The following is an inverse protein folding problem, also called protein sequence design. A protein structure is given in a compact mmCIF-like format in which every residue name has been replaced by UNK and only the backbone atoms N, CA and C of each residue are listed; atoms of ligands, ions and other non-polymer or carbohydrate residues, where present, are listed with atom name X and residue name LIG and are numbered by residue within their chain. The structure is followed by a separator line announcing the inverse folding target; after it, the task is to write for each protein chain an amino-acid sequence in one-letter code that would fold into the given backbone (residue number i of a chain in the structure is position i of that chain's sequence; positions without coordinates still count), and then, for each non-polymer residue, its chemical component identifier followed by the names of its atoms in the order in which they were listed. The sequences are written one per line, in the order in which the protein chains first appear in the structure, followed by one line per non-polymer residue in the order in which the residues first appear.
data_IF_687663454334
#
_entry.id   IF_687663454334
#
_cell.length_a   1.000
_cell.length_b   1.000
_cell.length_c   1.000
_cell.angle_alpha   90.00
_cell.angle_beta   90.00
_cell.angle_gamma   90.00
#
_symmetry.space_group_name_H-M   'P 1'
#
loop_
_entity.id
_entity.type
_entity.pdbx_description
1 polymer ?
#
# COMPACT_ATOMS: atom_id res chain seq x y z
N UNK A 1 69.18 47.91 -45.01
CA UNK A 1 69.56 49.47 -44.71
C UNK A 1 68.41 49.99 -45.36
N UNK A 2 68.47 51.53 -44.11
CA UNK A 2 67.79 52.98 -44.14
C UNK A 2 66.32 52.91 -44.62
N UNK A 3 65.42 53.17 -44.27
CA UNK A 3 64.68 54.43 -44.28
C UNK A 3 63.79 54.90 -45.37
N UNK A 4 62.93 55.39 -45.33
CA UNK A 4 62.21 56.57 -44.42
C UNK A 4 60.05 56.48 -44.66
N UNK A 5 59.91 57.27 -43.86
CA UNK A 5 58.74 56.95 -43.77
C UNK A 5 58.42 58.48 -44.57
N UNK A 6 56.60 58.92 -44.53
CA UNK A 6 55.94 60.23 -44.52
C UNK A 6 54.26 59.46 -44.95
N UNK A 7 53.10 59.61 -44.32
CA UNK A 7 52.83 61.44 -44.07
C UNK A 7 52.01 61.74 -45.66
N UNK A 8 50.19 61.80 -46.02
CA UNK A 8 49.25 62.12 -44.83
C UNK A 8 48.26 61.37 -45.86
N UNK A 9 47.00 61.75 -45.55
CA UNK A 9 45.85 62.74 -44.53
C UNK A 9 44.81 61.92 -44.10
N UNK A 10 43.72 62.78 -42.81
CA UNK A 10 43.23 62.24 -42.08
C UNK A 10 41.58 63.00 -42.81
N UNK A 11 40.58 61.76 -42.18
CA UNK A 11 39.07 62.04 -42.34
C UNK A 11 38.27 61.58 -40.98
N UNK A 12 37.51 61.96 -40.18
CA UNK A 12 37.29 61.26 -38.85
C UNK A 12 35.67 61.44 -38.97
N UNK A 13 34.97 60.52 -38.27
CA UNK A 13 33.60 60.77 -38.09
C UNK A 13 33.56 59.42 -36.65
N UNK A 14 33.02 60.17 -35.81
CA UNK A 14 32.82 59.11 -34.26
C UNK A 14 32.01 58.85 -33.80
N UNK A 15 31.42 57.32 -33.83
CA UNK A 15 29.96 57.30 -33.07
C UNK A 15 30.08 55.69 -32.30
N UNK A 16 30.10 55.28 -31.30
CA UNK A 16 30.04 54.45 -30.10
C UNK A 16 29.37 53.03 -30.59
N UNK A 17 30.15 52.08 -30.47
CA UNK A 17 29.93 51.23 -29.77
C UNK A 17 28.70 49.92 -29.30
N UNK A 18 29.74 49.02 -29.87
CA UNK A 18 28.90 47.74 -29.07
C UNK A 18 30.45 46.68 -29.38
N UNK A 19 30.46 45.85 -28.42
CA UNK A 19 31.51 44.54 -28.43
C UNK A 19 30.63 43.32 -28.63
N UNK A 20 30.69 42.59 -29.48
CA UNK A 20 29.91 41.44 -29.29
C UNK A 20 31.49 40.09 -29.08
N UNK A 21 31.39 39.75 -27.78
CA UNK A 21 32.28 38.45 -27.37
C UNK A 21 31.24 37.70 -28.15
N UNK A 22 31.98 36.26 -28.78
CA UNK A 22 31.67 34.85 -28.81
C UNK A 22 31.27 34.12 -27.92
N UNK A 23 30.41 34.35 -27.04
CA UNK A 23 30.19 33.29 -26.08
C UNK A 23 30.06 31.78 -25.85
N UNK A 24 30.74 31.23 -25.80
CA UNK A 24 30.95 29.68 -26.03
C UNK A 24 29.50 29.24 -24.98
N UNK A 25 28.59 28.63 -25.76
CA UNK A 25 27.77 27.76 -24.82
C UNK A 25 28.17 26.98 -24.68
N UNK A 26 28.54 26.70 -22.74
CA UNK A 26 29.36 25.42 -22.42
C UNK A 26 27.29 24.83 -22.38
N UNK A 27 27.48 23.36 -22.95
CA UNK A 27 26.14 22.30 -22.33
C UNK A 27 26.25 22.66 -20.88
N UNK A 28 25.27 23.08 -20.35
CA UNK A 28 24.65 23.07 -18.83
C UNK A 28 24.45 21.40 -19.11
N UNK A 29 25.12 20.62 -17.87
CA UNK A 29 24.59 20.04 -17.38
C UNK A 29 23.44 19.38 -16.73
N UNK A 30 22.36 18.71 -17.23
CA UNK A 30 20.95 18.21 -16.93
C UNK A 30 21.47 17.36 -15.81
N UNK A 31 21.95 17.96 -14.56
CA UNK A 31 21.70 16.87 -13.34
C UNK A 31 20.04 16.68 -13.51
N UNK A 32 19.97 15.39 -13.87
CA UNK A 32 18.31 15.06 -13.79
C UNK A 32 18.21 15.09 -12.29
N UNK A 33 17.69 15.58 -11.45
CA UNK A 33 17.62 15.47 -10.18
C UNK A 33 16.32 14.46 -10.20
N UNK A 34 16.86 13.66 -9.47
CA UNK A 34 15.87 12.12 -9.56
C UNK A 34 14.66 12.70 -8.45
N UNK A 35 13.86 13.04 -9.09
CA UNK A 35 12.54 13.34 -8.32
C UNK A 35 12.21 11.90 -7.55
N UNK A 36 12.35 12.12 -6.21
CA UNK A 36 12.31 10.61 -5.75
C UNK A 36 10.72 10.24 -5.65
N UNK A 37 10.59 8.88 -6.47
CA UNK A 37 9.25 8.43 -6.45
C UNK A 37 8.53 9.01 -5.29
N UNK A 38 7.28 9.42 -4.85
CA UNK A 38 6.84 9.59 -3.56
C UNK A 38 6.70 7.57 -3.23
N UNK A 39 6.87 7.49 -2.13
CA UNK A 39 6.45 6.60 -1.11
C UNK A 39 5.00 6.33 -1.12
N UNK A 40 4.62 5.81 -1.86
CA UNK A 40 2.92 5.76 -1.53
C UNK A 40 2.54 4.64 -0.38
N UNK A 41 2.39 5.77 0.25
CA UNK A 41 1.21 5.26 1.83
C UNK A 41 -0.08 5.41 1.57
N UNK A 42 -0.97 4.14 2.26
CA UNK A 42 -2.24 4.86 2.55
C UNK A 42 -2.14 6.50 2.32
N UNK A 43 -3.11 7.01 1.95
CA UNK A 43 -2.90 8.69 2.12
C UNK A 43 -4.18 8.99 3.95
N UNK A 44 -3.97 10.32 4.19
CA UNK A 44 -4.93 10.46 5.43
C UNK A 44 -6.36 10.43 5.06
N UNK A 45 -6.38 10.44 3.58
CA UNK A 45 -8.19 10.75 3.23
C UNK A 45 -8.62 9.13 2.89
N UNK A 46 -7.77 8.60 2.10
CA UNK A 46 -7.99 6.87 1.98
C UNK A 46 -7.84 6.48 3.14
N UNK A 47 -6.84 6.42 4.05
CA UNK A 47 -7.15 6.35 5.92
C UNK A 47 -8.75 6.51 6.69
N UNK A 48 -9.04 8.16 6.23
CA UNK A 48 -9.88 8.81 7.09
C UNK A 48 -11.35 7.43 6.35
N UNK A 49 -11.83 7.40 4.94
CA UNK A 49 -12.55 6.63 4.16
C UNK A 49 -12.53 5.36 5.19
N UNK A 50 -11.21 4.44 5.16
CA UNK A 50 -11.29 3.15 5.91
C UNK A 50 -12.12 3.18 7.51
N UNK A 51 -11.23 4.18 7.93
CA UNK A 51 -11.66 4.04 9.28
C UNK A 51 -13.18 4.90 9.87
N UNK A 52 -13.79 5.84 9.09
CA UNK A 52 -15.12 6.41 9.34
C UNK A 52 -16.25 5.01 8.61
N UNK A 53 -15.59 4.55 7.47
CA UNK A 53 -16.78 3.73 7.30
C UNK A 53 -16.54 2.28 8.18
N UNK A 54 -15.78 1.71 8.84
CA UNK A 54 -15.29 0.62 9.35
C UNK A 54 -16.31 1.05 10.74
N UNK A 55 -16.30 2.25 11.15
CA UNK A 55 -16.83 2.29 12.43
C UNK A 55 -18.75 2.83 12.30
N UNK A 56 -18.84 2.58 10.77
CA UNK A 56 -20.38 2.77 10.54
C UNK A 56 -20.80 1.66 10.24
N UNK A 57 -19.91 0.50 10.11
CA UNK A 57 -20.08 -0.92 9.50
C UNK A 57 -20.30 -1.63 11.14
N UNK A 58 -19.71 -1.22 12.11
CA UNK A 58 -19.72 -1.57 13.76
C UNK A 58 -21.42 -0.63 13.96
N UNK A 59 -21.87 0.03 13.42
CA UNK A 59 -23.40 0.99 13.78
C UNK A 59 -23.95 0.02 13.30
N UNK A 60 -24.12 -0.48 12.11
CA UNK A 60 -25.22 -1.22 11.14
C UNK A 60 -25.42 -2.70 11.91
N UNK A 61 -23.83 -3.12 12.35
CA UNK A 61 -24.03 -4.42 12.88
C UNK A 61 -24.60 -4.61 14.15
N UNK A 62 -24.50 -4.03 15.12
CA UNK A 62 -24.98 -3.10 16.30
C UNK A 62 -26.44 -3.10 16.19
N UNK A 63 -26.99 -2.31 15.63
CA UNK A 63 -28.25 -1.94 14.85
C UNK A 63 -28.73 -3.37 14.52
N UNK A 64 -28.12 -3.97 13.93
CA UNK A 64 -28.81 -4.97 13.21
C UNK A 64 -29.28 -6.55 14.47
N UNK A 65 -28.29 -5.96 15.06
CA UNK A 65 -28.25 -7.02 16.18
C UNK A 65 -29.43 -6.91 17.04
N UNK A 66 -29.83 -5.65 17.79
CA UNK A 66 -30.75 -4.86 18.53
C UNK A 66 -32.11 -5.12 17.77
N UNK A 67 -31.97 -4.82 16.75
CA UNK A 67 -33.05 -4.98 15.44
C UNK A 67 -33.56 -6.93 15.76
N UNK A 68 -32.91 -7.68 15.54
CA UNK A 68 -33.02 -8.82 15.97
C UNK A 68 -33.66 -9.45 17.42
N UNK A 69 -33.16 -8.79 18.39
CA UNK A 69 -33.72 -9.14 20.04
C UNK A 69 -35.02 -8.17 19.85
N UNK A 70 -35.03 -6.93 19.01
CA UNK A 70 -36.22 -6.42 19.41
C UNK A 70 -37.50 -7.67 18.12
N UNK A 71 -37.08 -8.13 17.52
CA UNK A 71 -38.08 -9.06 16.39
C UNK A 71 -37.93 -8.34 14.81
N UNK A 72 -37.75 -7.08 14.58
CA UNK A 72 -37.69 -6.65 13.51
C UNK A 72 -36.76 -6.85 12.49
N UNK A 73 -36.66 -8.48 11.94
CA UNK A 73 -35.96 -9.11 11.16
C UNK A 73 -35.71 -8.41 9.48
N UNK A 74 -37.01 -7.27 9.57
CA UNK A 74 -36.94 -6.82 8.21
C UNK A 74 -35.70 -5.05 7.99
N UNK A 75 -35.94 -4.64 9.33
CA UNK A 75 -34.78 -3.41 9.53
C UNK A 75 -33.37 -4.23 10.03
N UNK A 76 -33.50 -5.24 10.43
CA UNK A 76 -31.98 -5.72 10.59
C UNK A 76 -31.37 -6.22 9.44
N UNK A 77 -32.01 -7.33 8.25
CA UNK A 77 -31.71 -7.43 7.11
C UNK A 77 -31.80 -6.02 5.74
N UNK A 78 -32.32 -4.59 6.40
CA UNK A 78 -31.47 -3.58 6.41
C UNK A 78 -30.57 -3.21 6.56
N UNK A 79 -30.34 -3.03 7.36
CA UNK A 79 -28.85 -2.28 8.40
C UNK A 79 -27.83 -3.14 7.79
N UNK A 80 -27.63 -4.77 7.64
CA UNK A 80 -27.12 -5.75 6.83
C UNK A 80 -26.95 -5.06 6.27
N UNK A 81 -27.61 -4.63 4.76
CA UNK A 81 -27.12 -4.30 3.48
C UNK A 81 -26.56 -2.58 3.30
N UNK A 82 -26.39 -1.54 4.52
CA UNK A 82 -25.83 -0.91 4.88
C UNK A 82 -24.29 -1.25 4.56
N UNK A 83 -24.43 -2.31 5.80
CA UNK A 83 -23.12 -2.96 6.58
C UNK A 83 -22.29 -3.28 5.10
N UNK A 84 -22.91 -4.17 4.50
CA UNK A 84 -22.12 -4.60 2.86
C UNK A 84 -21.60 -3.72 2.07
N UNK A 85 -22.55 -2.63 1.90
CA UNK A 85 -22.05 -1.49 0.98
C UNK A 85 -21.01 -0.66 2.05
N UNK A 86 -20.85 -0.45 3.01
CA UNK A 86 -19.84 0.18 3.29
C UNK A 86 -18.65 -0.59 3.36
N UNK A 87 -18.95 -2.11 3.38
CA UNK A 87 -17.51 -3.22 3.27
C UNK A 87 -16.52 -2.63 1.68
N UNK A 88 -17.49 -2.43 0.90
CA UNK A 88 -17.17 -2.11 -0.32
C UNK A 88 -16.55 -0.99 -0.56
N UNK A 89 -17.06 -0.05 0.00
CA UNK A 89 -16.34 1.43 0.41
C UNK A 89 -14.92 1.23 0.73
N UNK A 90 -14.87 0.61 2.10
CA UNK A 90 -13.61 0.19 2.25
C UNK A 90 -12.97 -0.25 1.60
N UNK A 91 -13.22 -1.52 0.87
CA UNK A 91 -12.30 -2.15 -0.22
C UNK A 91 -11.89 -1.38 -1.65
N UNK A 92 -12.81 -0.66 -1.92
CA UNK A 92 -12.36 0.92 -3.10
C UNK A 92 -11.58 1.82 -2.52
N UNK A 93 -11.16 1.53 -1.49
CA UNK A 93 -10.03 2.58 -0.61
C UNK A 93 -9.11 1.88 -0.49
N UNK A 94 -8.80 0.89 -0.82
CA UNK A 94 -7.48 -0.23 -1.04
C UNK A 94 -6.18 0.06 -1.94
N UNK A 95 -5.43 0.36 -1.72
CA UNK A 95 -4.06 0.62 -3.12
C UNK A 95 -4.52 -0.81 -3.94
N UNK A 96 -4.41 -1.81 -3.24
CA UNK A 96 -4.93 -3.09 -4.59
C UNK A 96 -5.64 -3.01 -4.88
N UNK A 97 -7.36 -2.44 -5.05
CA UNK A 97 -8.13 -2.31 -6.02
C UNK A 97 -7.89 -1.85 -7.08
N UNK A 98 -7.55 -0.79 -7.09
CA UNK A 98 -7.26 -0.40 -8.80
C UNK A 98 -6.01 -0.87 -9.48
N UNK A 99 -5.35 -1.92 -8.69
CA UNK A 99 -4.66 -3.37 -9.60
C UNK A 99 -5.88 -4.01 -10.27
N UNK A 100 -6.62 -4.46 -9.41
CA UNK A 100 -7.40 -5.72 -9.43
C UNK A 100 -8.51 -5.04 -10.71
N UNK A 101 -8.77 -4.20 -10.71
CA UNK A 101 -9.46 -3.38 -11.66
C UNK A 101 -8.84 -3.12 -12.78
N UNK A 102 -7.70 -3.19 -13.19
CA UNK A 102 -6.68 -2.99 -14.43
C UNK A 102 -6.64 -4.55 -14.80
N UNK A 103 -6.36 -5.56 -14.02
CA UNK A 103 -6.65 -6.96 -13.81
C UNK A 103 -7.92 -7.62 -14.16
N UNK A 104 -9.09 -6.85 -14.04
CA UNK A 104 -10.42 -7.25 -14.19
C UNK A 104 -10.54 -6.87 -15.73
N UNK A 105 -10.10 -5.33 -16.07
CA UNK A 105 -10.15 -5.06 -17.67
C UNK A 105 -9.42 -5.82 -18.70
N UNK A 106 -8.29 -6.18 -18.23
CA UNK A 106 -7.57 -6.84 -18.96
C UNK A 106 -7.95 -8.22 -19.39
N UNK A 107 -8.08 -8.67 -18.66
CA UNK A 107 -9.50 -10.18 -18.24
C UNK A 107 -10.35 -10.07 -19.17
N UNK A 108 -11.27 -9.02 -19.17
CA UNK A 108 -12.32 -8.49 -19.40
C UNK A 108 -12.10 -8.70 -21.44
N UNK A 109 -11.23 -7.66 -21.67
CA UNK A 109 -11.07 -7.54 -22.97
C UNK A 109 -10.23 -8.89 -23.99
N UNK A 110 -9.64 -9.91 -22.62
CA UNK A 110 -9.05 -10.71 -23.23
C UNK A 110 -10.46 -12.24 -23.50
N UNK A 111 -11.09 -11.87 -22.83
CA UNK A 111 -12.44 -12.73 -23.03
C UNK A 111 -12.96 -12.47 -24.43
N UNK A 112 -13.13 -11.29 -24.93
CA UNK A 112 -13.18 -10.98 -26.36
C UNK A 112 -12.68 -10.56 -27.73
N UNK A 113 -11.84 -10.03 -27.52
CA UNK A 113 -10.41 -9.72 -28.06
C UNK A 113 -9.18 -10.48 -28.44
N UNK A 114 -8.64 -10.00 -29.30
CA UNK A 114 -6.86 -10.89 -29.41
C UNK A 114 -5.87 -10.63 -28.75
N UNK A 115 -4.99 -11.82 -28.21
CA UNK A 115 -3.56 -11.73 -27.44
C UNK A 115 -2.91 -9.95 -27.95
N UNK A 116 -2.92 -9.63 -28.96
CA UNK A 116 -2.22 -8.58 -29.21
C UNK A 116 -2.85 -7.27 -28.69
N UNK A 117 -3.96 -7.08 -29.11
CA UNK A 117 -5.03 -5.87 -28.82
C UNK A 117 -5.09 -5.85 -27.15
N UNK A 118 -4.50 -6.55 -26.30
CA UNK A 118 -4.63 -6.19 -24.68
C UNK A 118 -3.15 -6.17 -24.63
N UNK A 119 -2.36 -6.66 -24.94
CA UNK A 119 -0.79 -6.19 -24.44
C UNK A 119 -0.74 -4.45 -23.98
N UNK A 120 -1.28 -4.03 -24.54
CA UNK A 120 -1.51 -2.58 -23.64
C UNK A 120 -1.95 -2.45 -22.34
N UNK A 121 -2.97 -3.45 -22.08
CA UNK A 121 -3.24 -3.18 -21.02
C UNK A 121 -2.48 -3.85 -19.29
N UNK A 122 -1.51 -4.27 -19.92
CA UNK A 122 -0.51 -4.83 -18.99
C UNK A 122 0.19 -2.88 -18.98
N UNK A 123 0.25 -2.02 -19.18
CA UNK A 123 1.08 -0.60 -18.88
C UNK A 123 0.63 -0.15 -17.59
N UNK A 124 -1.14 -0.12 -17.30
CA UNK A 124 -1.44 0.39 -16.43
C UNK A 124 -1.79 -0.83 -15.19
N UNK A 125 -1.26 -1.71 -15.14
CA UNK A 125 -1.69 -2.90 -14.49
C UNK A 125 0.16 -2.51 -13.17
N UNK A 126 0.76 -2.56 -15.04
CA UNK A 126 2.75 -2.45 -13.87
C UNK A 126 2.74 -1.10 -12.93
N UNK A 127 2.10 -0.03 -13.83
CA UNK A 127 2.16 0.99 -13.24
C UNK A 127 1.54 1.21 -11.56
N UNK A 128 0.60 0.80 -11.86
CA UNK A 128 -0.34 0.59 -10.26
C UNK A 128 0.42 -0.87 -9.37
N UNK A 129 1.10 -1.34 -10.15
CA UNK A 129 2.18 -2.59 -9.14
C UNK A 129 3.32 -1.69 -8.75
N UNK A 130 3.75 -0.81 -9.38
CA UNK A 130 4.98 0.10 -8.95
C UNK A 130 4.39 1.52 -8.12
N UNK A 131 3.00 1.63 -8.03
CA UNK A 131 2.82 3.02 -7.18
C UNK A 131 2.40 1.89 -5.65
N UNK A 132 2.08 0.54 -5.76
CA UNK A 132 1.49 0.28 -4.30
C UNK A 132 2.58 -0.84 -3.89
N UNK A 133 3.95 -1.39 -4.60
CA UNK A 133 5.26 -2.28 -4.39
C UNK A 133 5.10 -1.46 -2.67
N UNK A 134 5.11 -0.38 -2.20
CA UNK A 134 5.63 0.42 -0.75
C UNK A 134 4.30 -0.13 0.25
N UNK A 135 2.85 -0.57 -0.08
CA UNK A 135 2.02 -1.09 1.00
C UNK A 135 2.16 -2.62 1.21
N UNK A 136 2.26 -3.00 -0.62
CA UNK A 136 1.46 -4.58 -0.68
C UNK A 136 2.64 -5.26 -1.11
N UNK A 137 2.70 -6.53 -0.86
CA UNK A 137 3.67 -7.61 -1.29
C UNK A 137 3.40 -8.00 -2.81
N UNK A 138 3.46 -7.08 -3.50
CA UNK A 138 3.10 -7.20 -4.68
C UNK A 138 3.86 -8.19 -5.95
N UNK A 139 4.92 -8.79 -5.38
CA UNK A 139 6.01 -9.54 -6.24
C UNK A 139 5.72 -10.82 -6.74
N UNK A 140 4.62 -11.57 -5.96
CA UNK A 140 3.70 -12.98 -7.01
C UNK A 140 3.13 -12.50 -7.95
N UNK A 141 2.23 -11.40 -7.34
CA UNK A 141 1.69 -10.58 -8.38
C UNK A 141 2.31 -10.40 -10.07
N UNK A 142 3.17 -9.60 -9.51
CA UNK A 142 4.54 -9.22 -10.31
C UNK A 142 5.03 -10.40 -11.37
N UNK A 143 5.24 -11.77 -10.81
CA UNK A 143 5.77 -12.93 -11.50
C UNK A 143 4.64 -13.17 -12.32
N UNK A 144 3.19 -12.89 -11.70
CA UNK A 144 2.36 -13.48 -12.36
C UNK A 144 1.95 -13.16 -13.68
N UNK A 145 1.79 -11.63 -13.65
CA UNK A 145 1.71 -10.54 -14.74
C UNK A 145 3.29 -10.99 -15.93
N UNK A 146 3.97 -11.04 -15.28
CA UNK A 146 5.10 -11.40 -16.06
C UNK A 146 4.85 -12.81 -16.61
N UNK A 147 4.44 -13.27 -16.44
CA UNK A 147 3.83 -14.84 -17.01
C UNK A 147 2.17 -14.43 -18.51
N UNK A 148 1.63 -13.98 -17.61
CA UNK A 148 0.44 -13.12 -18.22
C UNK A 148 1.04 -13.03 -19.86
N UNK A 149 1.66 -11.78 -19.28
CA UNK A 149 2.45 -11.02 -20.85
C UNK A 149 3.58 -11.42 -21.79
N UNK A 150 4.15 -13.18 -21.22
CA UNK A 150 4.78 -13.84 -22.31
C UNK A 150 3.04 -15.04 -22.97
N UNK A 151 2.35 -15.03 -22.64
CA UNK A 151 1.34 -15.95 -22.83
C UNK A 151 0.45 -14.97 -23.66
N UNK A 152 0.39 -13.88 -23.63
CA UNK A 152 -0.27 -12.56 -24.63
C UNK A 152 0.79 -12.81 -26.11
N UNK A 153 1.84 -12.60 -25.61
CA UNK A 153 2.85 -12.77 -27.03
C UNK A 153 3.16 -13.87 -27.33
N UNK A 154 2.19 -14.80 -26.86
CA UNK A 154 2.45 -16.28 -27.82
C UNK A 154 0.96 -16.93 -28.31
N UNK A 155 0.53 -15.88 -28.20
CA UNK A 155 -1.36 -16.21 -28.78
C UNK A 155 -1.97 -16.85 -27.44
N UNK A 156 -1.45 -17.47 -26.55
CA UNK A 156 -2.07 -18.05 -25.73
C UNK A 156 -2.92 -17.65 -25.12
N UNK A 157 -3.96 -17.30 -24.96
CA UNK A 157 -5.47 -16.77 -24.52
C UNK A 157 -5.66 -17.01 -23.24
N UNK A 158 -5.78 -18.68 -23.43
CA UNK A 158 -6.06 -18.99 -21.96
C UNK A 158 -5.23 -19.09 -20.63
N UNK A 159 -3.76 -19.10 -21.24
CA UNK A 159 -3.30 -19.15 -20.06
C UNK A 159 -2.36 -17.48 -20.00
N UNK A 160 -3.17 -16.73 -20.67
CA UNK A 160 -2.73 -15.32 -20.21
C UNK A 160 -4.05 -14.57 -19.10
N UNK A 161 -5.49 -15.38 -19.13
CA UNK A 161 -6.54 -15.57 -18.06
C UNK A 161 -6.00 -16.46 -16.67
N UNK A 162 -5.35 -17.50 -17.10
CA UNK A 162 -4.85 -18.29 -15.70
C UNK A 162 -3.74 -17.11 -14.83
N UNK A 163 -2.84 -16.83 -15.46
CA UNK A 163 -1.81 -16.07 -14.86
C UNK A 163 -2.32 -14.46 -14.27
N UNK A 164 -3.72 -13.90 -15.38
CA UNK A 164 -4.27 -12.72 -14.60
C UNK A 164 -4.88 -13.29 -13.68
N UNK A 165 -5.33 -14.18 -13.37
CA UNK A 165 -6.24 -14.60 -11.94
C UNK A 165 -5.37 -14.72 -10.93
N UNK A 166 -4.14 -15.52 -11.18
CA UNK A 166 -3.12 -15.69 -9.99
C UNK A 166 -2.51 -14.39 -9.60
N UNK A 167 -2.56 -13.47 -10.35
CA UNK A 167 -2.13 -12.07 -10.24
C UNK A 167 -3.16 -11.26 -9.30
N UNK A 168 -4.19 -11.59 -9.47
CA UNK A 168 -5.67 -10.75 -8.69
C UNK A 168 -5.11 -11.40 -7.22
N UNK A 169 -5.44 -12.82 -6.88
CA UNK A 169 -5.30 -13.43 -6.08
C UNK A 169 -3.71 -13.12 -5.01
N UNK A 170 -2.57 -12.88 -5.59
CA UNK A 170 -1.52 -12.57 -4.87
C UNK A 170 -1.66 -11.27 -3.89
N UNK A 171 -2.59 -10.19 -4.94
CA UNK A 171 -3.02 -9.03 -4.18
C UNK A 171 -3.70 -9.00 -2.86
N UNK A 172 -3.29 -9.14 -1.83
CA UNK A 172 -3.58 -9.76 -0.77
C UNK A 172 -2.88 -8.35 0.59
N UNK A 173 -3.72 -7.59 0.59
CA UNK A 173 -3.68 -6.38 1.77
C UNK A 173 -3.70 -6.92 3.35
N UNK A 174 -3.24 -8.27 3.95
CA UNK A 174 -3.78 -9.09 4.90
C UNK A 174 -4.36 -8.35 6.14
N UNK A 175 -3.84 -7.19 6.09
CA UNK A 175 -4.32 -6.72 7.54
C UNK A 175 -5.16 -5.97 7.49
N UNK A 176 -6.26 -5.77 6.42
CA UNK A 176 -7.96 -5.09 5.92
C UNK A 176 -8.25 -6.22 5.03
N UNK A 177 -7.74 -6.48 4.19
CA UNK A 177 -8.69 -7.72 3.61
C UNK A 177 -9.14 -8.78 4.00
N UNK A 178 -8.02 -9.77 5.15
CA UNK A 178 -8.74 -10.97 6.18
C UNK A 178 -9.63 -10.36 6.81
N UNK A 179 -9.51 -8.96 7.74
CA UNK A 179 -10.88 -9.22 8.61
C UNK A 179 -12.06 -8.17 7.48
N UNK A 180 -12.07 -7.94 6.71
CA UNK A 180 -13.34 -7.71 5.58
C UNK A 180 -13.77 -8.74 5.52
N UNK A 181 -13.09 -9.13 4.56
CA UNK A 181 -13.39 -10.62 4.27
C UNK A 181 -14.16 -11.80 5.09
N UNK A 182 -13.45 -11.64 6.51
CA UNK A 182 -14.25 -12.08 7.48
C UNK A 182 -15.41 -11.86 8.30
N UNK A 183 -15.39 -10.61 7.96
CA UNK A 183 -16.61 -9.96 8.28
C UNK A 183 -17.78 -10.29 7.15
N UNK A 184 -17.51 -10.39 5.61
CA UNK A 184 -18.41 -10.13 4.60
C UNK A 184 -19.23 -11.81 4.98
N UNK A 185 -18.19 -12.32 5.11
CA UNK A 185 -18.50 -13.85 5.36
C UNK A 185 -19.86 -13.90 6.26
N UNK A 186 -19.30 -13.32 7.70
CA UNK A 186 -20.11 -14.10 8.62
C UNK A 186 -21.55 -12.67 8.49
N UNK A 187 -21.34 -11.49 7.61
CA UNK A 187 -22.67 -10.53 7.73
C UNK A 187 -23.69 -11.42 6.48
N UNK A 188 -23.25 -11.92 5.35
CA UNK A 188 -23.81 -12.93 4.43
C UNK A 188 -24.55 -14.18 5.44
N UNK A 189 -23.91 -14.97 6.28
CA UNK A 189 -24.30 -15.95 7.30
C UNK A 189 -25.63 -15.19 7.93
N UNK A 190 -25.15 -14.50 8.42
CA UNK A 190 -26.44 -13.78 8.87
C UNK A 190 -27.49 -13.70 8.59
N UNK A 191 -27.20 -12.68 7.07
CA UNK A 191 -28.21 -12.58 5.56
C UNK A 191 -29.12 -14.27 6.07
N UNK A 192 -28.44 -14.85 5.39
CA UNK A 192 -28.63 -16.56 4.95
C UNK A 192 -29.44 -17.20 6.07
N UNK A 193 -29.59 -16.41 7.61
CA UNK A 193 -30.14 -16.98 8.81
C UNK A 193 -31.30 -16.24 8.94
N UNK A 194 -31.21 -15.08 8.59
CA UNK A 194 -32.77 -14.03 8.83
C UNK A 194 -33.37 -15.20 7.40
N UNK A 195 -32.89 -15.20 6.56
CA UNK A 195 -34.19 -15.77 5.74
C UNK A 195 -34.32 -17.16 5.54
N UNK A 196 -33.85 -17.52 6.44
CA UNK A 196 -34.63 -19.05 6.91
C UNK A 196 -35.39 -18.66 8.17
N UNK A 197 -35.61 -17.49 8.79
CA UNK A 197 -36.39 -17.44 10.18
C UNK A 197 -35.20 -18.18 11.32
N UNK A 198 -34.20 -17.59 11.70
CA UNK A 198 -33.39 -18.57 11.98
C UNK A 198 -32.55 -17.19 12.85
N UNK A 199 -33.07 -16.39 13.81
CA UNK A 199 -32.17 -14.74 14.09
C UNK A 199 -31.34 -15.41 15.40
N UNK A 200 -31.57 -16.65 15.98
CA UNK A 200 -30.31 -16.18 17.04
C UNK A 200 -29.26 -16.85 16.15
N UNK A 201 -28.80 -17.50 15.54
CA UNK A 201 -27.62 -18.03 14.88
C UNK A 201 -27.43 -16.74 13.80
N UNK A 202 -28.11 -15.44 12.98
CA UNK A 202 -28.33 -14.10 12.81
C UNK A 202 -27.36 -13.48 13.88
N UNK A 203 -27.76 -13.54 14.99
CA UNK A 203 -26.76 -13.09 16.32
C UNK A 203 -25.61 -13.22 16.42
N UNK A 204 -25.23 -14.81 16.68
CA UNK A 204 -24.38 -15.21 16.65
C UNK A 204 -23.33 -14.99 15.80
N UNK A 205 -23.61 -15.11 14.82
CA UNK A 205 -22.80 -14.34 13.16
C UNK A 205 -22.34 -12.94 13.03
N UNK A 206 -23.31 -12.30 13.52
CA UNK A 206 -23.14 -10.81 13.82
C UNK A 206 -22.30 -10.56 14.44
N UNK A 207 -22.27 -11.01 16.06
CA UNK A 207 -21.42 -11.01 16.98
C UNK A 207 -19.93 -11.40 16.49
N UNK A 208 -19.84 -12.48 15.90
CA UNK A 208 -18.42 -13.01 15.41
C UNK A 208 -17.81 -11.47 13.93
N UNK A 209 -18.84 -11.23 13.44
CA UNK A 209 -18.32 -10.24 12.50
C UNK A 209 -18.22 -8.75 13.03
N UNK A 210 -18.04 -8.32 14.16
CA UNK A 210 -17.86 -7.16 14.79
C UNK A 210 -16.38 -7.21 14.87
N UNK A 211 -15.56 -8.51 15.25
CA UNK A 211 -14.20 -8.63 15.06
C UNK A 211 -13.34 -8.45 14.21
N UNK A 212 -13.51 -8.98 13.46
CA UNK A 212 -13.35 -8.34 12.03
C UNK A 212 -13.17 -6.92 11.85
N UNK A 213 -14.58 -6.38 11.93
CA UNK A 213 -14.84 -4.81 11.60
C UNK A 213 -13.93 -3.64 12.94
N UNK A 214 -14.17 -4.34 14.02
CA UNK A 214 -13.09 -4.07 15.20
C UNK A 214 -11.76 -3.49 14.95
N UNK A 215 -10.86 -4.79 14.11
CA UNK A 215 -9.86 -4.99 13.83
C UNK A 215 -9.35 -3.64 12.79
N UNK A 216 -10.35 -3.47 11.71
CA UNK A 216 -10.19 -2.48 10.63
C UNK A 216 -10.35 -1.01 11.52
N UNK A 217 -11.22 -0.30 12.05
CA UNK A 217 -11.80 0.22 12.84
C UNK A 217 -10.78 0.72 14.03
N UNK A 218 -9.73 0.43 14.29
CA UNK A 218 -9.10 0.44 15.73
C UNK A 218 -7.73 0.07 15.33
N UNK A 219 -7.53 -1.58 15.17
CA UNK A 219 -5.97 -1.94 15.19
C UNK A 219 -5.16 -1.50 13.92
N UNK A 220 -5.85 -1.16 12.84
CA UNK A 220 -5.07 -0.59 11.69
C UNK A 220 -4.39 0.73 12.40
N UNK A 221 -4.95 1.64 13.26
CA UNK A 221 -4.00 2.38 13.95
C UNK A 221 -3.31 2.14 15.49
N UNK A 222 -3.33 0.85 15.66
CA UNK A 222 -2.59 0.82 16.95
C UNK A 222 -1.41 0.93 16.63
N UNK A 223 -0.30 1.39 17.64
CA UNK A 223 1.01 1.99 17.96
C UNK A 223 1.66 0.63 17.36
N UNK A 224 1.53 -0.15 17.34
CA UNK A 224 2.08 -1.60 16.64
C UNK A 224 2.09 -1.50 15.35
N UNK A 225 0.74 -1.63 14.83
CA UNK A 225 0.66 -1.01 13.50
C UNK A 225 1.64 -0.01 12.57
N UNK A 226 1.53 0.69 13.34
CA UNK A 226 2.14 2.29 12.85
C UNK A 226 3.71 2.07 13.21
N UNK A 227 4.35 1.48 14.55
CA UNK A 227 5.64 0.65 14.34
C UNK A 227 5.84 0.11 13.08
N UNK A 228 5.57 -1.39 12.42
CA UNK A 228 4.81 -2.18 11.05
C UNK A 228 5.11 -1.70 10.02
N UNK A 229 4.63 -0.60 10.04
CA UNK A 229 4.34 0.65 8.68
C UNK A 229 5.90 1.11 8.53
N UNK A 230 6.70 1.98 9.84
CA UNK A 230 7.77 2.23 9.97
C UNK A 230 8.57 1.65 9.42
N UNK A 231 8.74 0.27 10.33
CA UNK A 231 9.97 -0.70 9.74
C UNK A 231 9.84 -1.12 8.39
N UNK A 232 9.05 -1.39 7.72
CA UNK A 232 8.93 -1.55 6.10
C UNK A 232 9.53 -0.31 5.49
N UNK A 233 9.05 0.32 5.69
CA UNK A 233 10.03 1.79 4.89
C UNK A 233 11.13 1.90 5.15
N UNK A 234 11.99 1.42 6.69
CA UNK A 234 12.96 1.55 7.02
C UNK A 234 13.70 -0.08 6.11
N UNK A 235 13.27 -0.86 6.13
CA UNK A 235 13.86 -2.01 5.15
C UNK A 235 14.19 -1.90 3.71
N UNK A 236 13.37 -1.07 2.95
CA UNK A 236 13.68 -0.74 1.63
C UNK A 236 13.80 0.60 1.33
N UNK A 237 14.16 1.66 2.42
CA UNK A 237 14.86 2.81 2.37
C UNK A 237 16.41 2.57 2.61
N UNK A 238 16.62 1.05 3.54
CA UNK A 238 18.25 0.48 3.64
C UNK A 238 18.69 -0.42 1.77
N UNK A 239 17.51 -1.00 1.77
CA UNK A 239 18.15 -2.08 0.55
C UNK A 239 18.60 -0.38 -0.43
N UNK A 240 17.57 0.71 -0.58
CA UNK A 240 18.03 1.92 -1.86
C UNK A 240 19.02 2.35 -1.44
N UNK A 241 19.65 2.22 -0.25
CA UNK A 241 20.82 3.31 0.11
C UNK A 241 20.89 4.49 0.64
N UNK A 242 19.46 4.40 1.17
CA UNK A 242 18.33 5.96 1.77
C UNK A 242 19.28 5.94 3.11
N UNK A 243 19.80 5.87 3.89
CA UNK A 243 20.24 5.84 5.50
C UNK A 243 19.37 6.51 6.27
N UNK A 244 19.56 8.03 6.10
CA UNK A 244 18.68 9.19 6.60
C UNK A 244 17.24 8.95 6.74
N UNK A 245 16.95 8.50 5.99
CA UNK A 245 15.11 8.05 5.87
C UNK A 245 15.22 6.83 6.82
N UNK A 246 15.94 6.01 6.72
CA UNK A 246 15.81 4.58 7.55
C UNK A 246 16.19 5.32 8.83
N UNK A 247 16.98 5.83 9.24
CA UNK A 247 17.06 6.82 10.67
C UNK A 247 15.96 7.23 11.24
N UNK A 248 15.06 8.33 10.15
CA UNK A 248 13.99 8.07 10.56
C UNK A 248 13.31 7.34 10.73
N UNK A 249 12.65 6.60 9.95
CA UNK A 249 11.72 5.53 10.34
C UNK A 249 12.17 4.62 11.29
N UNK A 250 13.11 4.44 12.01
CA UNK A 250 13.29 3.76 12.78
C UNK A 250 12.98 4.30 14.06
N UNK A 251 12.76 5.60 14.03
CA UNK A 251 12.56 6.54 15.39
C UNK A 251 11.50 6.46 15.18
N UNK A 252 10.43 7.02 14.25
CA UNK A 252 9.17 6.50 14.42
C UNK A 252 8.58 5.66 14.87
N UNK A 253 9.22 4.33 14.63
CA UNK A 253 8.77 2.85 14.87
C UNK A 253 8.87 2.82 16.41
N UNK A 254 10.25 3.66 17.09
CA UNK A 254 10.17 3.92 18.18
C UNK A 254 8.95 4.01 18.84
N UNK A 255 8.75 5.30 18.59
CA UNK A 255 8.01 6.32 19.08
C UNK A 255 6.70 5.88 19.23
N UNK A 256 6.32 4.74 17.87
CA UNK A 256 5.23 4.32 17.80
C UNK A 256 5.10 3.06 18.62
N UNK A 257 6.05 2.35 19.06
CA UNK A 257 5.93 1.05 20.06
C UNK A 257 6.24 1.69 21.42
N UNK A 258 6.78 2.37 21.92
CA UNK A 258 6.77 3.21 23.14
C UNK A 258 5.30 3.84 23.49
N UNK A 259 4.32 4.10 22.43
CA UNK A 259 2.59 4.30 22.94
C UNK A 259 1.96 3.00 23.19
N UNK A 260 3.02 1.86 22.13
CA UNK A 260 2.00 0.21 22.48
C UNK A 260 2.53 -0.07 23.58
N UNK A 261 3.44 -0.09 24.42
CA UNK A 261 3.69 -0.49 25.95
C UNK A 261 2.84 0.03 26.62
N UNK A 262 2.07 1.05 26.52
CA UNK A 262 0.94 1.65 27.35
C UNK A 262 -0.21 1.00 27.45
N UNK A 263 -0.77 0.38 25.82
CA UNK A 263 -2.19 0.62 25.24
C UNK A 263 -2.40 -1.03 25.45
N UNK A 264 -1.33 -1.90 25.13
CA UNK A 264 -1.20 -3.64 24.78
C UNK A 264 -1.30 -4.25 26.25
N UNK A 265 -1.59 -5.25 25.79
CA UNK A 265 -1.66 -6.42 27.43
C UNK A 265 -0.47 -7.02 27.67
N UNK A 266 -0.22 -7.40 28.74
CA UNK A 266 0.81 -8.18 29.15
C UNK A 266 2.20 -8.83 28.34
N UNK A 267 1.37 -9.72 27.51
CA UNK A 267 1.56 -10.36 26.68
C UNK A 267 2.02 -9.64 25.42
N UNK A 268 1.30 -9.02 24.63
CA UNK A 268 1.94 -8.47 23.43
C UNK A 268 2.71 -6.99 23.71
N UNK A 269 2.60 -6.64 25.29
CA UNK A 269 3.97 -5.80 25.67
C UNK A 269 5.32 -6.33 26.14
N UNK A 270 5.08 -7.64 26.22
CA UNK A 270 6.61 -8.48 26.37
C UNK A 270 6.86 -8.22 25.18
N UNK A 271 6.75 -8.52 23.61
CA UNK A 271 6.91 -8.83 22.50
C UNK A 271 7.05 -7.02 22.16
N UNK A 272 6.35 -6.31 22.10
CA UNK A 272 7.01 -4.52 22.46
C UNK A 272 8.39 -4.05 22.58
N UNK A 273 8.60 -4.55 23.41
CA UNK A 273 9.76 -4.86 24.72
C UNK A 273 10.92 -4.99 24.15
N UNK A 274 11.12 -6.34 23.55
CA UNK A 274 11.73 -7.42 22.79
C UNK A 274 11.89 -6.44 21.37
N UNK A 275 10.41 -6.10 20.56
CA UNK A 275 10.95 -5.04 19.32
C UNK A 275 12.17 -4.15 19.29
N UNK A 276 11.64 -3.09 20.50
CA UNK A 276 12.39 -1.45 20.71
C UNK A 276 13.78 -2.08 21.09
N UNK A 277 14.15 -3.08 22.13
CA UNK A 277 15.40 -3.69 22.32
C UNK A 277 16.17 -3.48 20.68
N UNK A 278 15.03 -4.46 19.80
CA UNK A 278 16.04 -5.03 18.35
C UNK A 278 15.95 -3.68 17.30
N UNK A 279 15.48 -3.30 17.48
CA UNK A 279 14.99 -1.92 16.74
C UNK A 279 16.87 -0.56 17.41
N UNK A 280 17.14 -0.65 18.89
CA UNK A 280 18.14 -0.01 19.08
C UNK A 280 19.45 -0.61 18.97
N UNK A 281 19.28 -2.06 18.66
CA UNK A 281 20.75 -2.74 18.19
C UNK A 281 20.46 -2.64 16.93
N UNK A 282 19.82 -2.25 16.23
CA UNK A 282 20.10 -2.16 14.59
C UNK A 282 20.36 -0.71 14.38
N UNK A 283 19.73 0.24 14.79
CA UNK A 283 20.12 1.79 14.65
C UNK A 283 21.77 1.77 14.95
N UNK A 284 22.14 1.29 15.52
CA UNK A 284 23.49 1.34 15.81
C UNK A 284 24.44 0.97 14.95
N UNK A 285 24.20 0.28 13.96
CA UNK A 285 24.75 -0.53 13.01
C UNK A 285 24.35 0.28 11.36
N UNK A 286 23.02 1.43 11.29
CA UNK A 286 22.96 1.97 9.97
C UNK A 286 24.27 2.91 9.62
N UNK A 287 24.89 2.96 10.19
CA UNK A 287 25.94 4.01 9.67
C UNK A 287 27.13 3.04 9.19
N UNK A 288 27.33 1.65 9.19
CA UNK A 288 27.91 0.86 9.30
C UNK A 288 27.58 0.13 7.56
N UNK A 289 26.86 0.40 6.82
CA UNK A 289 26.61 -0.04 5.64
C UNK A 289 26.63 -1.77 5.45
N UNK A 290 26.79 -2.08 6.26
CA UNK A 290 26.83 -3.82 6.11
C UNK A 290 25.20 -4.45 5.52
N UNK A 291 25.25 -5.55 4.60
CA UNK A 291 24.53 -6.16 4.39
C UNK A 291 23.82 -7.11 5.73
N UNK A 292 24.35 -7.23 6.69
CA UNK A 292 24.18 -7.96 7.83
C UNK A 292 23.07 -7.01 8.57
N UNK A 293 23.16 -5.62 8.05
CA UNK A 293 22.33 -4.47 9.09
C UNK A 293 20.73 -4.61 8.28
N UNK A 294 21.14 -4.73 6.83
CA UNK A 294 19.98 -4.91 5.87
C UNK A 294 19.05 -6.04 6.24
N UNK A 295 19.68 -6.90 6.92
CA UNK A 295 18.95 -8.33 6.77
C UNK A 295 18.41 -8.56 8.58
N UNK A 296 19.41 -7.89 9.49
CA UNK A 296 18.58 -7.25 10.51
C UNK A 296 17.23 -6.31 10.87
N UNK A 297 17.02 -5.53 10.34
CA UNK A 297 15.81 -4.25 9.44
C UNK A 297 14.72 -5.43 9.37
N UNK A 298 14.89 -5.99 7.79
CA UNK A 298 14.22 -6.87 7.36
C UNK A 298 13.43 -7.66 8.89
N UNK A 299 15.10 -8.55 9.31
CA UNK A 299 14.54 -9.81 10.72
C UNK A 299 13.32 -8.58 11.53
N UNK A 300 13.93 -7.19 12.12
CA UNK A 300 12.39 -6.44 12.90
C UNK A 300 11.45 -6.52 12.56
N UNK A 301 11.26 -5.74 10.97
CA UNK A 301 9.95 -6.02 10.67
C UNK A 301 9.30 -7.02 10.79
N UNK A 302 9.88 -8.22 9.96
CA UNK A 302 9.23 -9.71 10.30
C UNK A 302 8.51 -10.09 11.48
N UNK A 303 9.57 -9.71 12.76
CA UNK A 303 9.17 -9.63 13.92
C UNK A 303 7.70 -8.73 14.37
N UNK A 304 7.81 -7.33 13.77
CA UNK A 304 6.73 -6.76 13.89
C UNK A 304 5.38 -7.27 13.46
N UNK A 305 5.54 -7.33 12.28
CA UNK A 305 4.43 -7.97 11.84
C UNK A 305 3.83 -9.57 12.27
N UNK A 306 4.99 -10.02 13.09
CA UNK A 306 4.35 -11.51 13.45
C UNK A 306 3.73 -10.91 14.85
N UNK A 307 3.55 -9.91 15.36
CA UNK A 307 3.30 -9.19 16.58
C UNK A 307 1.67 -8.57 16.18
N UNK A 308 1.88 -7.87 15.19
CA UNK A 308 0.26 -7.59 14.72
C UNK A 308 -0.46 -8.56 13.60
N UNK A 309 -0.01 -9.82 13.41
CA UNK A 309 -0.46 -10.72 12.73
C UNK A 309 -0.90 -11.69 13.92
N UNK A 310 -0.31 -11.85 14.94
CA UNK A 310 -0.97 -12.24 16.31
C UNK A 310 -2.39 -12.48 16.80
N UNK A 311 -2.40 -10.77 15.97
CA UNK A 311 -4.39 -10.53 16.15
C UNK A 311 -4.81 -10.37 15.09
N UNK A 312 -4.32 -10.95 13.53
CA UNK A 312 -4.81 -11.25 12.75
C UNK A 312 -5.11 -13.22 12.65
N UNK A 313 -4.51 -13.77 13.09
CA UNK A 313 -4.40 -15.26 13.21
C UNK A 313 -5.86 -15.85 13.37
N UNK A 314 -6.66 -15.00 14.64
CA UNK A 314 -8.40 -15.18 14.95
C UNK A 314 -9.01 -15.40 13.11
N UNK A 315 -8.54 -14.71 12.06
CA UNK A 315 -9.27 -14.40 11.04
C UNK A 315 -8.15 -15.53 10.12
N UNK A 316 -7.57 -15.77 10.10
CA UNK A 316 -6.42 -17.57 9.38
C UNK A 316 -6.82 -18.62 9.70
N UNK A 317 -7.60 -18.97 10.82
CA UNK A 317 -7.93 -20.19 11.14
C UNK A 317 -9.80 -20.34 10.82
N UNK A 318 -10.47 -19.64 9.77
CA UNK A 318 -11.83 -19.53 9.54
C UNK A 318 -11.62 -19.75 8.07
N UNK A 319 -11.06 -20.66 7.12
CA UNK A 319 -11.27 -21.42 5.61
C UNK A 319 -11.69 -22.47 5.99
#
# INVERSE_FOLDING_TARGET
MKKTSLIMVAAAILILGTIISPGTVRAKAIEEEITVTPVRTITPEEESIISSSAVKVLRHIAQARADIHAKDLKHAGGELKQALTLLDIIKAALPADKVKDHIWVAKKHLSYENTEEVVPDMIPIYASLDEIEDIVPVSKAREHINKARKNLKRGNKKGATEELELADESLIYAEVDLPLDYTRKHIAGAQAFLAKNDPEKADEALNTAEDGVRFVAVDIYSPVTQARKSLLKASRDYTAGKLTAVKKDLKEAKISLKKATKTVDAKTRTGVKKLLKAIEAVEGKVDKGAKETGRDIKGVYEQAKALTLKAVDMFHTSR
#
